data_IF_304470858804
#
_entry.id   IF_304470858804
#
_cell.length_a   1.000
_cell.length_b   1.000
_cell.length_c   1.000
_cell.angle_alpha   90.00
_cell.angle_beta   90.00
_cell.angle_gamma   90.00
#
_symmetry.space_group_name_H-M   'P 1'
#
loop_
_entity.id
_entity.type
_entity.pdbx_description
1 polymer ?
#
# COMPACT_ATOMS: atom_id res chain seq x y z
N UNK A 1 -6.26 4.72 -7.19
CA UNK A 1 -5.91 3.52 -7.57
C UNK A 1 -5.78 2.96 -6.97
N UNK A 2 -6.47 1.32 -7.17
CA UNK A 2 -6.79 0.03 -6.67
C UNK A 2 -5.84 -0.79 -6.04
N UNK A 3 -5.71 -1.22 -4.95
CA UNK A 3 -4.61 -1.24 -4.48
C UNK A 3 -4.91 -2.83 -3.70
N UNK A 4 -3.81 -3.76 -3.19
CA UNK A 4 -4.06 -4.78 -2.53
C UNK A 4 -3.71 -5.01 -0.86
N UNK A 5 -3.67 -3.80 -0.64
CA UNK A 5 -2.92 -3.81 0.42
C UNK A 5 -3.19 -3.98 1.79
N UNK A 6 -4.53 -3.96 2.02
CA UNK A 6 -5.10 -4.51 2.82
C UNK A 6 -5.23 -6.08 3.39
N UNK A 7 -5.28 -6.66 2.16
CA UNK A 7 -5.17 -8.04 1.59
C UNK A 7 -3.80 -8.60 2.38
N UNK A 8 -2.70 -7.98 1.30
CA UNK A 8 -1.21 -8.05 2.02
C UNK A 8 -1.33 -8.33 3.56
N UNK A 9 -1.72 -7.25 4.29
CA UNK A 9 -1.58 -7.02 5.56
C UNK A 9 -2.35 -8.19 6.77
N UNK A 10 -3.66 -8.46 6.13
CA UNK A 10 -4.48 -9.61 6.64
C UNK A 10 -3.29 -10.80 6.70
N UNK A 11 -3.07 -11.23 5.29
CA UNK A 11 -1.96 -12.31 4.73
C UNK A 11 -0.46 -12.28 6.38
N UNK A 12 0.01 -11.03 6.42
CA UNK A 12 0.85 -11.06 7.30
C UNK A 12 0.59 -10.88 8.74
N UNK A 13 -0.53 -10.53 9.04
CA UNK A 13 -1.13 -10.10 10.30
C UNK A 13 -0.47 -9.03 11.03
N UNK A 14 -0.48 -7.89 10.26
CA UNK A 14 -0.24 -6.41 10.85
C UNK A 14 -1.20 -5.46 10.28
N UNK A 15 -1.05 -4.56 11.26
CA UNK A 15 -2.08 -3.31 11.58
C UNK A 15 -1.46 -2.25 10.28
N UNK A 16 -2.33 -1.15 9.92
CA UNK A 16 -1.94 -0.05 9.37
C UNK A 16 -0.78 0.50 10.04
N UNK A 17 -0.83 1.01 11.04
CA UNK A 17 0.35 1.30 11.65
C UNK A 17 1.59 0.86 11.60
N UNK A 18 1.42 -0.64 11.98
CA UNK A 18 2.70 -1.54 11.76
C UNK A 18 3.42 -1.28 10.34
N UNK A 19 2.50 -1.32 9.39
CA UNK A 19 2.92 -0.86 8.03
C UNK A 19 3.74 0.12 8.05
N UNK A 20 2.90 1.25 8.51
CA UNK A 20 2.91 2.93 8.49
C UNK A 20 4.78 2.81 8.91
N UNK A 21 4.83 2.18 10.00
CA UNK A 21 6.22 2.14 10.46
C UNK A 21 7.09 1.75 9.85
N UNK A 22 6.67 0.58 9.71
CA UNK A 22 7.96 0.02 8.29
C UNK A 22 8.25 0.90 7.15
N UNK A 23 7.57 1.67 6.73
CA UNK A 23 7.71 2.28 5.46
C UNK A 23 7.78 4.07 5.91
N UNK A 24 8.04 4.40 6.93
CA UNK A 24 8.35 6.14 7.46
C UNK A 24 7.30 6.72 6.88
N UNK A 25 5.56 6.44 7.44
CA UNK A 25 4.67 7.24 7.25
C UNK A 25 3.74 7.16 8.70
N UNK A 26 3.03 7.84 8.50
CA UNK A 26 1.88 8.00 9.29
C UNK A 26 0.46 6.86 8.62
N UNK A 27 0.04 6.86 10.06
CA UNK A 27 -1.01 5.25 9.88
C UNK A 27 -2.00 6.00 8.72
N UNK A 28 -2.45 7.39 9.21
CA UNK A 28 -3.48 8.13 7.98
C UNK A 28 -3.26 7.81 6.40
N UNK A 29 -1.61 8.47 6.53
CA UNK A 29 -1.21 7.96 5.28
C UNK A 29 -1.85 6.81 4.49
N UNK A 30 -1.66 5.37 5.20
CA UNK A 30 -2.14 4.12 4.73
C UNK A 30 -3.15 3.95 4.66
N UNK A 31 -4.17 4.40 5.55
CA UNK A 31 -5.52 4.60 5.54
C UNK A 31 -6.10 5.34 4.50
N UNK A 32 -5.35 6.13 3.97
CA UNK A 32 -5.93 6.94 3.06
C UNK A 32 -5.28 6.29 1.53
N UNK A 33 -4.47 5.61 1.66
CA UNK A 33 -4.08 4.98 0.22
C UNK A 33 -4.82 3.42 -0.43
N UNK A 34 -4.55 2.97 0.92
CA UNK A 34 -5.78 1.74 1.28
C UNK A 34 -7.25 2.11 0.46
N UNK A 35 -7.86 2.99 0.89
CA UNK A 35 -9.11 3.31 0.71
C UNK A 35 -8.91 4.46 -0.66
N UNK A 36 -7.92 4.34 -1.59
CA UNK A 36 -7.63 4.80 -2.70
C UNK A 36 -8.24 5.84 -3.19
N UNK A 37 -7.79 6.93 -1.80
CA UNK A 37 -7.93 8.38 -1.70
C UNK A 37 -6.29 9.20 -1.65
N UNK A 38 -5.52 8.66 -2.14
CA UNK A 38 -4.05 9.12 -1.67
C UNK A 38 -3.25 8.01 -3.32
N UNK A 39 -2.90 8.76 -4.02
CA UNK A 39 -2.15 8.07 -4.75
C UNK A 39 -0.05 7.83 -3.97
N UNK A 40 0.23 6.68 -3.38
CA UNK A 40 1.48 7.40 -3.09
C UNK A 40 3.04 7.41 -3.93
N UNK A 41 3.70 8.39 -3.54
CA UNK A 41 4.98 8.37 -4.28
C UNK A 41 5.36 7.32 -4.88
N UNK A 42 5.98 7.40 -5.96
CA UNK A 42 6.90 6.57 -6.77
C UNK A 42 8.15 5.60 -5.54
N UNK A 43 8.82 6.40 -4.71
CA UNK A 43 9.72 5.69 -3.59
C UNK A 43 8.77 5.18 -2.51
N UNK A 44 7.33 5.49 -2.06
CA UNK A 44 6.51 4.80 -0.92
C UNK A 44 5.92 3.67 -1.60
N UNK A 45 5.38 4.18 -3.01
CA UNK A 45 4.98 2.46 -3.75
C UNK A 45 6.22 1.61 -3.66
N UNK A 46 7.16 1.92 -3.72
CA UNK A 46 8.22 0.72 -3.49
C UNK A 46 8.50 -0.09 -2.55
N UNK A 47 8.57 1.21 -1.68
CA UNK A 47 8.93 0.71 -0.08
C UNK A 47 7.53 -0.70 0.46
N UNK A 48 6.53 0.18 -0.07
CA UNK A 48 5.42 -0.79 0.20
C UNK A 48 5.74 -2.28 -0.29
N UNK A 49 5.67 -2.19 -1.62
CA UNK A 49 5.42 -3.53 -2.83
C UNK A 49 7.32 -4.32 -1.86
N UNK A 50 8.31 -3.57 -1.51
CA UNK A 50 9.42 -4.53 -1.05
C UNK A 50 8.72 -4.97 0.21
N UNK A 51 8.24 -4.22 1.06
CA UNK A 51 7.54 -4.55 2.28
C UNK A 51 7.21 -6.14 2.26
N UNK A 52 6.18 -6.12 1.46
CA UNK A 52 5.19 -7.74 1.00
C UNK A 52 6.21 -8.66 0.19
N UNK A 53 7.64 -8.27 -0.23
CA UNK A 53 7.96 -9.02 -1.12
C UNK A 53 7.58 -9.02 -2.38
N UNK A 54 6.86 -8.10 -2.89
CA UNK A 54 5.85 -8.34 -4.28
C UNK A 54 6.66 -6.68 -5.62
N UNK A 55 5.76 -6.96 -6.78
CA UNK A 55 6.16 -5.83 -7.50
C UNK A 55 5.52 -5.00 -7.03
N UNK A 56 5.94 -3.55 -7.28
CA UNK A 56 4.84 -2.95 -7.54
C UNK A 56 3.52 -3.38 -8.03
N UNK A 57 3.19 -3.36 -9.68
CA UNK A 57 2.58 -3.78 -9.97
C UNK A 57 1.43 -5.33 -9.19
N UNK A 58 1.78 -5.95 -8.62
CA UNK A 58 1.13 -6.85 -7.93
C UNK A 58 0.37 -6.43 -6.94
N UNK A 59 0.44 -5.24 -6.25
CA UNK A 59 -0.18 -4.19 -5.20
C UNK A 59 -1.09 -3.55 -5.86
N UNK A 60 -0.57 -2.33 -6.80
CA UNK A 60 -1.20 -1.67 -7.18
C UNK A 60 -1.77 -1.94 -8.74
N UNK A 61 -2.52 -1.74 -8.76
CA UNK A 61 -3.13 -1.56 -9.88
C UNK A 61 -4.00 -0.04 -11.16
N UNK A 62 -3.63 0.02 -11.88
CA UNK A 62 -5.17 1.23 -12.57
C UNK A 62 -5.82 1.00 -12.71
N UNK A 63 -6.68 2.13 -12.61
CA UNK A 63 -8.15 1.92 -12.66
C UNK A 63 -8.80 2.23 -14.32
N UNK A 64 -9.34 0.65 -15.00
CA UNK A 64 -9.25 0.93 -16.22
C UNK A 64 -10.65 2.37 -16.32
N UNK A 65 -10.43 3.51 -17.63
CA UNK A 65 -11.22 3.93 -17.77
C UNK A 65 -12.28 3.67 -19.08
N UNK A 66 -13.64 3.57 -18.98
CA UNK A 66 -14.27 3.30 -19.95
C UNK A 66 -14.01 3.38 -21.52
#
# INVERSE_FOLDING_TARGET
>A
MKNTIRVERSIKDITQQDLAVAVGVSRQTINSIEAARYVPSTVLALKIARYFGKTVDEIFTLEEEA
#
